data_IF_729300367521
#
_entry.id   IF_729300367521
#
_cell.length_a   1.000
_cell.length_b   1.000
_cell.length_c   1.000
_cell.angle_alpha   90.00
_cell.angle_beta   90.00
_cell.angle_gamma   90.00
#
_symmetry.space_group_name_H-M   'P 1'
#
loop_
_entity.id
_entity.type
_entity.pdbx_description
1 polymer ?
#
# COMPACT_ATOMS: atom_id res chain seq x y z
N UNK A 1 -24.65 17.98 10.69
CA UNK A 1 -23.79 16.48 10.63
C UNK A 1 -22.88 16.51 11.55
N UNK A 2 -23.12 15.82 12.95
CA UNK A 2 -21.72 16.12 14.06
C UNK A 2 -20.12 15.84 13.43
N UNK A 3 -19.43 17.01 13.69
CA UNK A 3 -17.84 16.48 14.00
C UNK A 3 -17.47 15.25 14.20
N UNK A 4 -18.06 14.75 14.81
CA UNK A 4 -17.64 12.88 15.88
C UNK A 4 -17.80 11.78 14.68
N UNK A 5 -18.71 12.28 13.27
CA UNK A 5 -19.26 11.07 12.73
C UNK A 5 -18.20 11.45 11.43
N UNK A 6 -17.57 12.31 11.30
CA UNK A 6 -16.48 12.29 9.72
C UNK A 6 -14.96 11.67 10.54
N UNK A 7 -14.99 11.75 12.00
CA UNK A 7 -13.49 11.34 12.32
C UNK A 7 -14.00 10.02 12.78
N UNK A 8 -15.05 9.42 13.32
CA UNK A 8 -15.53 8.09 13.19
C UNK A 8 -15.21 7.27 11.95
N UNK A 9 -15.85 7.55 10.94
CA UNK A 9 -15.54 7.18 9.13
C UNK A 9 -13.94 7.27 8.76
N UNK A 10 -13.45 8.12 9.13
CA UNK A 10 -11.74 8.25 9.03
C UNK A 10 -11.23 7.05 9.81
N UNK A 11 -11.38 7.03 11.10
CA UNK A 11 -10.80 6.05 12.16
C UNK A 11 -11.30 4.73 11.58
N UNK A 12 -12.42 4.49 10.58
CA UNK A 12 -12.47 3.58 10.23
C UNK A 12 -11.93 2.60 9.08
N UNK A 13 -12.00 3.81 8.21
CA UNK A 13 -10.64 3.67 7.04
C UNK A 13 -9.36 3.25 6.97
N UNK A 14 -8.72 4.19 8.26
CA UNK A 14 -7.64 3.61 8.63
C UNK A 14 -7.71 2.00 9.29
N UNK A 15 -8.30 2.03 10.77
CA UNK A 15 -8.49 0.46 10.71
C UNK A 15 -8.45 -0.60 9.73
N UNK A 16 -8.96 -0.27 8.42
CA UNK A 16 -9.17 -0.80 6.92
C UNK A 16 -8.12 -0.98 6.64
N UNK A 17 -6.86 -0.03 6.41
CA UNK A 17 -5.60 0.11 6.05
C UNK A 17 -4.83 -0.58 6.90
N UNK A 18 -5.22 -0.44 8.34
CA UNK A 18 -3.91 -1.22 9.31
C UNK A 18 -4.03 -2.82 9.22
N UNK A 19 -6.24 -2.84 9.15
CA UNK A 19 -6.28 -4.65 8.76
C UNK A 19 -5.50 -5.40 7.60
N UNK A 20 -5.53 -5.03 6.58
CA UNK A 20 -4.67 -4.98 5.56
C UNK A 20 -3.11 -5.04 5.71
N UNK A 21 -2.46 -3.98 6.56
CA UNK A 21 -1.22 -4.41 6.67
C UNK A 21 -0.86 -5.71 7.42
N UNK A 22 -1.41 -6.08 8.36
CA UNK A 22 -1.64 -6.85 9.24
C UNK A 22 -1.89 -8.36 9.04
N UNK A 23 -2.67 -8.51 7.93
CA UNK A 23 -3.19 -9.85 7.34
C UNK A 23 -4.84 -10.08 8.16
N UNK A 24 -5.07 -9.15 8.24
CA UNK A 24 -6.77 -9.12 8.70
C UNK A 24 -7.57 -9.25 7.82
N UNK A 25 -7.43 -10.04 6.78
CA UNK A 25 -8.27 -9.81 5.13
C UNK A 25 -9.85 -9.70 5.84
N UNK A 26 -10.68 -10.60 6.38
CA UNK A 26 -11.92 -11.01 6.51
C UNK A 26 -12.39 -9.69 7.37
N UNK A 27 -11.62 -8.46 8.05
CA UNK A 27 -11.78 -7.30 8.46
C UNK A 27 -11.42 -6.32 7.14
N UNK A 28 -10.61 -6.66 6.82
CA UNK A 28 -10.19 -5.44 5.42
C UNK A 28 -11.18 -5.51 4.54
N UNK A 29 -11.70 -6.32 4.24
CA UNK A 29 -12.72 -7.14 3.25
C UNK A 29 -13.97 -6.37 3.59
N UNK A 30 -14.65 -6.40 5.22
CA UNK A 30 -15.41 -5.78 5.79
C UNK A 30 -15.76 -4.53 5.54
N UNK A 31 -14.38 -3.65 6.18
CA UNK A 31 -14.08 -1.80 5.40
C UNK A 31 -14.19 -1.69 4.13
N UNK A 32 -13.38 -2.53 3.47
CA UNK A 32 -13.35 -2.26 1.84
C UNK A 32 -14.60 -1.81 1.26
N UNK A 33 -15.90 -3.14 1.15
CA UNK A 33 -17.28 -2.86 1.19
C UNK A 33 -18.18 -2.03 2.02
N UNK A 34 -17.72 -1.28 2.97
CA UNK A 34 -18.55 0.17 3.46
C UNK A 34 -17.79 1.09 2.78
N UNK A 35 -16.71 1.40 2.07
CA UNK A 35 -16.08 2.38 1.89
C UNK A 35 -17.07 3.27 1.32
N UNK A 36 -18.08 3.46 0.32
CA UNK A 36 -19.16 4.35 -0.33
C UNK A 36 -19.84 5.04 0.90
N UNK A 37 -19.91 3.84 2.32
CA UNK A 37 -20.68 5.04 3.15
C UNK A 37 -19.61 5.73 3.77
N UNK A 38 -18.32 5.47 4.20
CA UNK A 38 -17.57 6.34 4.87
C UNK A 38 -16.77 7.14 4.25
N UNK A 39 -16.32 7.33 2.95
CA UNK A 39 -15.71 7.71 2.18
C UNK A 39 -16.88 8.70 1.17
N UNK A 40 -17.23 9.91 1.03
CA UNK A 40 -18.53 10.04 0.24
C UNK A 40 -17.74 11.10 -1.25
N UNK A 41 -16.85 11.21 -0.97
CA UNK A 41 -15.72 11.84 -2.47
C UNK A 41 -15.55 10.75 -2.80
N UNK A 42 -15.52 10.88 -4.31
CA UNK A 42 -15.27 9.23 -4.94
C UNK A 42 -13.60 9.30 -5.67
N UNK A 43 -12.97 10.23 -5.36
CA UNK A 43 -12.10 10.31 -5.66
C UNK A 43 -11.02 10.13 -4.90
N UNK A 44 -11.48 10.36 -3.66
CA UNK A 44 -10.38 10.17 -2.00
C UNK A 44 -10.87 8.41 -1.85
N UNK A 45 -12.30 7.92 -2.33
CA UNK A 45 -12.38 6.58 -1.99
C UNK A 45 -11.83 5.84 -3.02
N UNK A 46 -11.90 6.22 -4.40
CA UNK A 46 -10.78 5.18 -5.11
C UNK A 46 -9.41 5.51 -5.15
N UNK A 47 -8.84 6.51 -4.40
CA UNK A 47 -7.51 6.17 -3.64
C UNK A 47 -7.32 5.24 -2.72
N UNK A 48 -8.12 5.28 -1.64
CA UNK A 48 -8.08 3.86 -0.74
C UNK A 48 -8.45 2.91 -0.88
N UNK A 49 -9.64 2.90 -2.00
CA UNK A 49 -10.04 1.31 -2.62
C UNK A 49 -8.72 0.74 -3.19
N UNK A 50 -7.53 1.19 -3.80
CA UNK A 50 -6.53 1.15 -5.05
C UNK A 50 -5.63 0.34 -3.90
N UNK A 51 -5.60 1.50 -2.84
CA UNK A 51 -4.05 0.33 -1.63
C UNK A 51 -4.94 -0.07 -1.27
N UNK A 52 -5.85 -0.30 -0.56
CA UNK A 52 -6.32 -1.49 0.28
C UNK A 52 -6.83 -2.86 -0.73
N UNK A 53 -6.81 -2.59 -2.34
CA UNK A 53 -6.45 -3.97 -2.74
C UNK A 53 -5.26 -4.01 -3.24
N UNK A 54 -4.15 -3.20 -3.39
CA UNK A 54 -2.93 -3.52 -3.92
C UNK A 54 -2.05 -4.46 -2.13
N UNK A 55 -2.38 -4.04 -0.82
CA UNK A 55 -2.59 -5.03 0.16
C UNK A 55 -2.68 -6.09 0.43
N UNK A 56 -4.78 -6.20 0.18
CA UNK A 56 -5.00 -7.31 -0.25
C UNK A 56 -4.86 -8.71 -1.15
N UNK A 57 -3.56 -8.56 -2.08
CA UNK A 57 -3.29 -9.17 -3.16
C UNK A 57 -3.86 -8.91 -4.47
N UNK A 58 -4.54 -7.85 -4.70
CA UNK A 58 -5.50 -7.52 -5.94
C UNK A 58 -5.14 -6.74 -6.91
N UNK A 59 -3.74 -6.77 -7.21
CA UNK A 59 -2.85 -6.11 -8.12
C UNK A 59 -3.39 -5.87 -9.34
N UNK A 60 -4.05 -6.83 -10.47
CA UNK A 60 -4.89 -6.54 -11.36
C UNK A 60 -6.25 -5.64 -11.84
N UNK A 61 -6.88 -5.80 -10.52
CA UNK A 61 -7.86 -4.94 -9.78
C UNK A 61 -7.45 -3.58 -9.57
N UNK A 62 -6.52 -3.33 -8.50
CA UNK A 62 -6.04 -2.40 -8.02
C UNK A 62 -5.51 -1.78 -9.29
N UNK A 63 -5.07 -2.23 -10.58
CA UNK A 63 -4.06 -1.28 -11.41
C UNK A 63 -5.52 -0.58 -12.31
N UNK A 64 -6.31 -1.63 -12.78
CA UNK A 64 -7.75 -1.09 -13.56
C UNK A 64 -8.10 0.24 -12.82
N UNK A 65 -8.35 0.10 -11.58
CA UNK A 65 -9.28 1.24 -10.81
C UNK A 65 -8.12 2.17 -10.44
N UNK A 66 -6.85 2.40 -10.60
CA UNK A 66 -5.95 3.15 -10.81
C UNK A 66 -6.08 4.14 -12.13
N UNK A 67 -6.34 3.34 -13.42
CA UNK A 67 -6.37 3.96 -14.63
C UNK A 67 -7.52 4.54 -15.04
N UNK A 68 -8.68 4.86 -13.89
CA UNK A 68 -9.93 5.59 -13.70
C UNK A 68 -9.14 6.22 -12.33
N UNK A 69 -8.81 6.77 -11.77
CA UNK A 69 -8.06 7.75 -10.78
C UNK A 69 -7.50 8.73 -11.53
N UNK A 70 -7.92 9.91 -10.45
CA UNK A 70 -6.93 11.25 -11.24
C UNK A 70 -5.62 11.08 -11.15
N UNK A 71 -5.10 11.99 -12.01
CA UNK A 71 -3.63 12.16 -12.80
C UNK A 71 -3.00 11.91 -11.36
N UNK A 72 -3.05 12.91 -10.47
CA UNK A 72 -2.75 13.00 -9.34
C UNK A 72 -2.37 11.59 -8.65
N UNK A 73 -3.29 10.70 -8.11
CA UNK A 73 -3.27 9.58 -7.12
C UNK A 73 -2.92 8.54 -8.60
N UNK A 74 -2.95 8.62 -9.56
CA UNK A 74 -2.36 8.04 -10.74
C UNK A 74 -0.70 7.78 -10.42
N UNK A 75 -0.18 9.20 -10.20
CA UNK A 75 1.10 9.11 -9.92
C UNK A 75 1.99 8.79 -8.55
N UNK A 76 0.96 9.40 -7.78
CA UNK A 76 1.13 8.66 -6.60
C UNK A 76 1.25 7.26 -5.94
N UNK A 77 0.00 6.92 -6.67
CA UNK A 77 0.11 5.23 -6.26
C UNK A 77 0.86 3.97 -7.39
N UNK A 78 1.00 4.40 -8.51
CA UNK A 78 1.51 3.94 -9.46
C UNK A 78 3.10 3.21 -9.02
N UNK A 79 3.49 3.99 -8.16
CA UNK A 79 5.04 3.02 -7.75
C UNK A 79 4.39 1.66 -6.75
N UNK A 80 3.12 1.77 -6.04
CA UNK A 80 2.91 0.67 -5.14
C UNK A 80 2.58 -0.57 -5.97
N UNK A 81 2.48 -0.51 -7.01
CA UNK A 81 1.99 -1.56 -8.15
C UNK A 81 3.36 -1.98 -9.10
N UNK A 82 4.54 -1.40 -8.44
CA UNK A 82 5.89 -2.23 -9.28
C UNK A 82 5.94 -3.49 -7.99
N UNK A 83 7.10 -4.27 -8.47
CA UNK A 83 7.59 -5.34 -8.13
C UNK A 83 8.42 -5.08 -7.26
N UNK A 84 8.34 -5.48 -6.09
CA UNK A 84 9.70 -5.05 -5.07
C UNK A 84 10.98 -5.03 -5.83
N UNK A 85 12.00 -3.71 -5.63
CA UNK A 85 13.18 -4.08 -6.60
C UNK A 85 13.85 -4.63 -5.72
N UNK A 86 14.19 -6.06 -6.24
CA UNK A 86 15.19 -6.66 -5.82
C UNK A 86 16.49 -5.65 -6.16
N UNK A 87 17.29 -5.26 -4.83
CA UNK A 87 18.55 -4.73 -5.57
C UNK A 87 19.26 -6.32 -5.48
N UNK A 88 20.46 -6.74 -6.66
CA UNK A 88 21.07 -7.87 -6.82
C UNK A 88 22.54 -7.00 -5.13
N UNK A 89 22.64 -7.54 -4.09
CA UNK A 89 23.46 -7.38 -3.20
C UNK A 89 24.86 -8.37 -4.43
N UNK A 90 25.63 -7.14 -4.76
CA UNK A 90 27.13 -6.58 -5.47
C UNK A 90 28.01 -7.44 -4.36
N UNK A 91 28.30 -8.65 -4.37
CA UNK A 91 29.48 -9.04 -3.74
C UNK A 91 30.35 -8.58 -3.35
N UNK A 92 30.61 -8.08 -1.80
CA UNK A 92 31.98 -6.72 -1.31
C UNK A 92 32.82 -8.16 -1.48
N UNK A 93 33.49 -7.82 -2.35
CA UNK A 93 35.00 -8.69 -2.51
C UNK A 93 35.80 -7.86 -1.32
N UNK A 94 35.94 -9.06 -0.28
CA UNK A 94 37.26 -8.83 0.77
C UNK A 94 38.48 -8.92 0.35
N UNK A 95 38.81 -7.76 0.40
CA UNK A 95 40.11 -7.38 0.14
C UNK A 95 41.08 -8.27 1.83
N UNK A 96 41.28 -9.12 1.36
CA UNK A 96 42.03 -9.63 2.48
C UNK A 96 43.58 -9.72 2.00
N UNK A 97 44.17 -8.87 2.04
CA UNK A 97 46.03 -8.91 1.78
C UNK A 97 46.34 -9.43 2.79
N UNK A 98 47.06 -10.99 2.91
CA UNK A 98 48.10 -11.64 3.56
C UNK A 98 48.78 -10.52 3.57
N UNK A 99 49.73 -10.09 4.94
CA UNK A 99 50.88 -9.92 5.30
C UNK A 99 51.82 -11.03 5.17
N UNK A 100 52.96 -11.29 4.49
CA UNK A 100 53.92 -12.32 4.92
C UNK A 100 55.43 -11.31 5.60
N UNK A 101 54.57 -11.68 6.71
CA UNK A 101 56.14 -11.82 7.79
C UNK A 101 56.12 -12.82 9.01
N UNK A 102 57.07 -13.93 8.72
CA UNK A 102 57.26 -15.25 9.67
C UNK A 102 57.96 -16.31 8.73
N UNK A 103 59.26 -15.53 8.74
CA UNK A 103 60.58 -16.39 8.95
C UNK A 103 61.23 -15.77 8.97
#
# INVERSE_FOLDING_TARGET
>A
MSLQSADMRRLIVEAGLAAVNHGLYREAWAIHSALPTLIPDANDRRAIEVVMLIGLGRIGSAARLLEQAPAQHAKLLSPLLAPPVVTPFTHLKSHIKRNPDGS
#
